data_IF_583350774692
#
_entry.id   IF_583350774692
#
_cell.length_a   1.000
_cell.length_b   1.000
_cell.length_c   1.000
_cell.angle_alpha   90.00
_cell.angle_beta   90.00
_cell.angle_gamma   90.00
#
_symmetry.space_group_name_H-M   'P 1'
#
loop_
_entity.id
_entity.type
_entity.pdbx_description
1 polymer ?
#
# COMPACT_ATOMS: atom_id res chain seq x y z
N UNK A 1 13.62 -8.76 7.22
CA UNK A 1 13.07 -7.64 7.90
C UNK A 1 11.59 -7.97 8.66
N UNK A 2 10.97 -7.60 9.40
CA UNK A 2 9.78 -8.10 9.75
C UNK A 2 8.41 -6.47 9.84
N UNK A 3 7.71 -6.87 8.91
CA UNK A 3 5.98 -5.70 9.02
C UNK A 3 5.50 -5.82 10.60
N UNK A 4 5.64 -4.49 10.68
CA UNK A 4 5.18 -4.20 12.12
C UNK A 4 4.03 -3.79 12.59
N UNK A 5 3.34 -2.83 11.64
CA UNK A 5 2.41 -1.91 11.11
C UNK A 5 2.56 -1.52 9.89
N UNK A 6 0.70 -1.48 9.41
CA UNK A 6 0.51 -0.65 8.10
C UNK A 6 -0.59 0.49 8.83
N UNK A 7 -0.16 1.74 8.92
CA UNK A 7 -0.57 2.95 9.47
C UNK A 7 -1.71 3.49 7.51
N UNK A 8 -2.89 3.67 7.66
CA UNK A 8 -3.45 4.73 6.70
C UNK A 8 -3.55 5.84 6.77
N UNK A 9 -3.73 6.80 6.06
CA UNK A 9 -4.35 8.20 6.14
C UNK A 9 -5.45 8.33 5.48
N UNK A 10 -6.43 8.56 5.93
CA UNK A 10 -7.52 8.37 4.87
C UNK A 10 -8.23 10.06 5.70
N UNK A 11 -9.61 9.77 4.11
CA UNK A 11 -10.60 10.99 4.78
C UNK A 11 -11.74 10.25 6.02
N UNK A 12 -12.14 11.24 6.65
CA UNK A 12 -13.46 10.91 7.54
C UNK A 12 -14.02 12.26 7.10
N UNK A 13 -15.66 11.86 7.01
CA UNK A 13 -16.81 12.72 7.04
C UNK A 13 -17.92 11.52 7.90
N UNK A 14 -18.59 12.42 8.64
CA UNK A 14 -19.35 12.43 9.96
C UNK A 14 -18.47 11.06 10.20
N UNK A 15 -17.40 10.77 10.99
CA UNK A 15 -16.81 10.37 11.90
C UNK A 15 -16.99 8.79 11.17
N UNK A 16 -17.07 8.63 10.10
CA UNK A 16 -16.96 7.51 8.57
C UNK A 16 -15.73 7.82 7.86
N UNK A 17 -14.71 6.85 8.03
CA UNK A 17 -13.80 6.74 7.01
C UNK A 17 -14.53 6.92 5.42
N UNK A 18 -14.44 7.78 4.55
CA UNK A 18 -14.32 7.89 3.28
C UNK A 18 -13.55 7.22 2.43
N UNK A 19 -13.88 6.37 1.11
CA UNK A 19 -13.28 6.24 0.51
C UNK A 19 -11.88 5.20 0.41
N UNK A 20 -10.81 5.06 -0.76
CA UNK A 20 -9.45 4.19 -0.28
C UNK A 20 -8.79 5.53 0.55
N UNK A 21 -7.61 4.57 1.27
CA UNK A 21 -6.52 5.51 1.88
C UNK A 21 -5.82 6.52 0.50
N UNK A 22 -5.42 7.72 1.42
CA UNK A 22 -4.58 8.96 0.70
C UNK A 22 -3.46 7.63 0.21
N UNK A 23 -2.77 7.68 1.54
CA UNK A 23 -1.50 7.09 1.91
C UNK A 23 -1.51 5.71 3.02
N UNK A 24 -0.80 5.30 2.43
CA UNK A 24 -0.45 4.22 3.55
C UNK A 24 1.48 4.06 4.05
N UNK A 25 1.31 4.03 5.35
CA UNK A 25 2.92 3.93 6.03
C UNK A 25 2.78 1.98 6.67
N UNK A 26 4.20 1.77 5.96
CA UNK A 26 4.45 0.32 6.19
C UNK A 26 5.49 0.41 7.14
N UNK A 27 5.37 0.37 8.28
CA UNK A 27 6.39 0.28 9.67
C UNK A 27 6.86 -1.06 9.27
N UNK A 28 8.44 -1.57 9.71
CA UNK A 28 9.41 -2.37 9.60
C UNK A 28 10.21 -2.24 11.25
N UNK A 29 10.60 -3.53 11.71
CA UNK A 29 11.08 -3.95 13.36
C UNK A 29 12.40 -2.99 13.56
N UNK A 30 13.06 -2.99 11.69
CA UNK A 30 14.30 -2.24 12.44
C UNK A 30 14.37 -0.61 12.13
N UNK A 31 12.74 0.01 12.51
CA UNK A 31 12.85 1.52 12.91
C UNK A 31 12.63 1.96 11.35
N UNK A 32 13.14 1.14 9.67
CA UNK A 32 12.72 1.78 8.64
C UNK A 32 11.16 1.31 8.70
N UNK A 33 10.76 2.57 7.58
CA UNK A 33 9.26 2.66 6.81
C UNK A 33 9.48 3.02 5.32
N UNK A 34 8.43 2.27 4.69
CA UNK A 34 8.26 2.69 3.48
C UNK A 34 6.65 3.52 3.26
N UNK A 35 6.63 4.50 2.45
CA UNK A 35 5.12 4.97 2.19
C UNK A 35 4.77 4.87 0.73
N UNK A 36 3.71 4.43 0.80
CA UNK A 36 2.89 4.42 -0.35
C UNK A 36 1.82 5.49 -0.70
N UNK A 37 1.29 5.98 -2.57
CA UNK A 37 0.22 6.84 -2.31
C UNK A 37 -0.11 6.71 -3.99
N UNK A 38 -1.38 6.82 -4.20
CA UNK A 38 -2.00 6.65 -5.31
C UNK A 38 -1.08 8.02 -5.79
N UNK A 39 -1.15 8.11 -7.17
CA UNK A 39 -0.32 9.28 -7.45
C UNK A 39 -1.90 10.40 -8.07
N UNK A 40 -1.69 11.42 -8.54
CA UNK A 40 -2.54 12.51 -9.08
C UNK A 40 -3.30 12.16 -9.96
N UNK A 41 -2.87 11.44 -10.98
CA UNK A 41 -3.18 10.77 -12.49
C UNK A 41 -4.54 9.53 -11.91
N UNK A 42 -4.32 8.96 -10.42
CA UNK A 42 -5.43 7.27 -10.53
C UNK A 42 -4.56 6.55 -11.31
N UNK A 43 -3.08 6.39 -11.62
CA UNK A 43 -2.82 5.35 -12.66
C UNK A 43 -1.26 4.39 -12.14
N UNK A 44 -0.85 4.89 -11.32
CA UNK A 44 -0.03 4.56 -10.76
C UNK A 44 0.61 4.65 -8.72
N UNK A 45 1.64 3.87 -8.78
CA UNK A 45 1.79 4.03 -7.02
C UNK A 45 3.59 5.18 -7.30
N UNK A 46 3.37 5.83 -5.88
CA UNK A 46 4.20 6.36 -5.92
C UNK A 46 4.82 6.13 -4.54
N UNK A 47 5.99 5.79 -4.32
CA UNK A 47 6.80 5.54 -3.44
C UNK A 47 7.11 6.66 -2.51
N UNK A 48 6.55 7.24 -1.66
CA UNK A 48 6.37 8.62 -0.83
C UNK A 48 7.94 8.90 0.20
N UNK A 49 8.57 9.78 -0.08
CA UNK A 49 9.24 10.53 0.75
C UNK A 49 8.90 11.30 1.68
N UNK A 50 7.74 12.08 1.53
CA UNK A 50 7.34 13.00 2.73
C UNK A 50 6.82 12.62 4.15
N UNK A 51 6.67 13.10 5.39
CA UNK A 51 6.37 12.51 6.47
C UNK A 51 4.80 12.58 6.17
N UNK A 52 4.05 11.62 6.94
CA UNK A 52 2.34 11.22 6.84
C UNK A 52 2.21 12.78 7.56
N UNK A 53 1.03 13.47 7.12
CA UNK A 53 0.58 14.50 7.47
C UNK A 53 0.10 14.29 8.87
N UNK A 54 0.26 15.56 9.38
CA UNK A 54 -0.63 15.62 10.84
C UNK A 54 -1.96 15.25 10.45
N UNK A 55 -3.18 14.56 11.06
CA UNK A 55 -4.40 14.87 11.06
C UNK A 55 -4.99 16.14 11.10
N UNK A 56 -5.35 16.67 10.06
CA UNK A 56 -6.12 18.04 9.70
C UNK A 56 -7.68 18.27 9.64
N UNK A 57 -8.20 19.00 10.31
CA UNK A 57 -9.82 19.07 10.66
C UNK A 57 -9.52 20.23 9.14
N UNK A 58 -10.93 19.88 8.60
CA UNK A 58 -11.03 20.72 6.93
C UNK A 58 -12.73 21.57 7.54
N UNK A 59 -13.12 21.84 8.80
CA UNK A 59 -14.40 22.34 9.10
C UNK A 59 -15.68 21.63 8.59
N UNK A 60 -16.29 21.87 6.98
CA UNK A 60 -17.29 21.72 6.51
C UNK A 60 -17.13 20.40 5.30
N UNK A 61 -16.03 19.79 5.58
CA UNK A 61 -15.04 18.80 4.30
C UNK A 61 -14.42 18.09 5.18
N UNK A 62 -14.86 17.59 6.13
CA UNK A 62 -14.14 16.78 7.43
C UNK A 62 -13.05 16.91 7.81
N UNK A 63 -12.58 15.81 8.08
CA UNK A 63 -10.92 15.69 8.39
C UNK A 63 -10.18 14.40 8.03
N UNK A 64 -8.84 14.74 7.84
CA UNK A 64 -7.83 13.56 8.01
C UNK A 64 -7.56 12.86 9.35
N UNK A 65 -7.21 11.36 8.78
CA UNK A 65 -6.67 10.90 10.20
C UNK A 65 -5.88 9.95 9.94
N UNK A 66 -5.16 9.36 10.88
CA UNK A 66 -3.83 8.25 10.84
C UNK A 66 -5.24 7.29 11.62
N UNK A 67 -4.73 6.09 10.79
CA UNK A 67 -5.27 4.69 11.57
C UNK A 67 -4.55 3.43 11.00
N UNK A 68 -4.59 2.49 12.06
CA UNK A 68 -3.86 1.24 12.25
C UNK A 68 -4.66 0.52 11.55
N UNK A 69 -4.72 0.03 10.38
CA UNK A 69 -5.20 -1.08 9.70
C UNK A 69 -4.46 -2.22 9.07
N UNK A 70 -3.56 -2.74 9.72
CA UNK A 70 -2.91 -3.99 9.77
C UNK A 70 -3.59 -5.13 9.46
N UNK A 71 -4.38 -5.06 11.11
CA UNK A 71 -5.68 -6.01 10.98
C UNK A 71 -6.51 -6.58 10.05
N UNK A 72 -6.86 -4.91 9.56
CA UNK A 72 -7.92 -4.90 8.88
C UNK A 72 -7.35 -5.26 7.15
N UNK A 73 -6.47 -5.00 6.49
CA UNK A 73 -5.94 -5.32 5.21
C UNK A 73 -5.21 -6.65 5.46
N UNK A 74 -4.52 -7.29 6.33
CA UNK A 74 -4.20 -8.52 6.48
C UNK A 74 -4.08 -9.41 7.95
N UNK A 75 -4.99 -9.79 8.73
CA UNK A 75 -5.18 -10.20 10.10
C UNK A 75 -3.40 -10.82 10.32
N UNK A 76 -3.12 -11.66 9.61
CA UNK A 76 -1.87 -12.65 9.47
C UNK A 76 -0.47 -11.99 9.23
N UNK A 77 -0.51 -10.42 8.98
CA UNK A 77 1.10 -9.72 8.71
C UNK A 77 1.74 -9.28 9.61
N UNK A 78 1.04 -9.11 10.86
CA UNK A 78 1.87 -8.61 12.21
C UNK A 78 3.03 -9.47 12.66
N UNK A 79 4.14 -9.34 12.14
CA UNK A 79 5.49 -10.23 12.53
C UNK A 79 6.05 -11.19 11.44
N UNK A 80 5.14 -10.62 10.24
CA UNK A 80 5.62 -11.19 8.48
C UNK A 80 7.22 -10.78 8.48
N UNK A 81 7.92 -11.80 8.19
CA UNK A 81 9.25 -11.68 7.62
C UNK A 81 9.36 -11.59 6.28
N UNK A 82 9.39 -9.82 5.69
CA UNK A 82 10.42 -9.63 4.49
C UNK A 82 11.10 -9.50 4.27
N UNK A 83 11.81 -10.56 3.10
CA UNK A 83 13.08 -10.64 2.55
C UNK A 83 13.04 -9.83 1.99
N UNK A 84 12.06 -9.43 0.99
CA UNK A 84 12.41 -8.65 -0.23
C UNK A 84 11.28 -7.52 -0.95
N UNK A 85 11.32 -6.40 -1.33
CA UNK A 85 10.17 -5.94 -1.63
C UNK A 85 10.60 -5.24 -2.63
N UNK A 86 9.70 -5.24 -4.33
CA UNK A 86 10.08 -5.08 -5.64
C UNK A 86 8.80 -4.22 -5.86
N UNK A 87 9.41 -4.03 -6.98
CA UNK A 87 8.09 -2.54 -7.80
C UNK A 87 7.24 -3.72 -8.16
N UNK A 88 5.84 -3.18 -8.69
CA UNK A 88 5.18 -4.03 -9.14
C UNK A 88 4.43 -3.12 -10.61
N UNK A 89 5.00 -3.76 -11.62
CA UNK A 89 5.01 -2.97 -13.29
C UNK A 89 3.98 -3.42 -14.22
N UNK A 90 3.30 -2.68 -14.63
CA UNK A 90 2.41 -2.61 -15.52
C UNK A 90 2.40 -2.02 -17.00
N UNK A 91 2.44 -2.39 -18.07
CA UNK A 91 2.75 -1.58 -19.01
C UNK A 91 3.78 -0.62 -18.62
N UNK A 92 5.16 -1.17 -17.99
CA UNK A 92 6.33 -0.07 -17.89
C UNK A 92 6.04 1.09 -16.96
N UNK A 93 4.54 0.99 -16.08
CA UNK A 93 4.43 1.72 -15.08
C UNK A 93 4.32 1.09 -13.79
N UNK A 94 5.18 1.83 -12.95
CA UNK A 94 4.54 1.67 -11.33
C UNK A 94 3.71 1.25 -10.88
N UNK A 95 2.66 0.52 -10.94
CA UNK A 95 1.43 0.34 -10.38
C UNK A 95 1.73 -0.41 -8.83
N UNK A 96 2.24 -0.79 -8.18
CA UNK A 96 2.40 -1.57 -6.95
C UNK A 96 3.54 -1.88 -6.35
N UNK A 97 3.24 -2.48 -5.66
CA UNK A 97 4.37 -2.94 -4.87
C UNK A 97 3.92 -4.57 -4.23
N UNK A 98 5.29 -5.90 -4.21
CA UNK A 98 5.10 -6.80 -3.72
C UNK A 98 6.04 -7.03 -2.53
N UNK A 99 5.53 -7.64 -1.61
CA UNK A 99 5.95 -7.78 0.24
C UNK A 99 6.59 -9.02 -0.21
N UNK A 100 7.89 -9.85 -0.22
CA UNK A 100 7.89 -11.13 -0.93
C UNK A 100 8.63 -11.19 0.53
N UNK A 101 8.12 -13.12 0.79
CA UNK A 101 9.09 -13.82 1.96
C UNK A 101 9.06 -15.14 1.67
N UNK A 102 10.20 -15.44 2.06
CA UNK A 102 10.84 -17.66 1.45
C UNK A 102 9.70 -17.87 2.45
N UNK A 103 9.40 -17.20 3.62
CA UNK A 103 8.41 -18.52 4.35
C UNK A 103 7.21 -18.25 4.21
N UNK A 104 6.66 -16.96 3.43
CA UNK A 104 4.99 -16.69 2.95
C UNK A 104 4.93 -16.69 2.39
N UNK A 105 3.34 -16.60 1.82
CA UNK A 105 2.80 -15.66 0.62
C UNK A 105 3.29 -14.43 0.80
N UNK A 106 3.47 -14.57 -0.98
CA UNK A 106 3.80 -12.90 -0.98
C UNK A 106 2.46 -12.10 -0.79
N UNK A 107 2.60 -10.75 -0.64
CA UNK A 107 1.85 -9.83 -0.49
C UNK A 107 1.84 -8.57 -1.40
N UNK A 108 0.53 -7.89 -1.86
CA UNK A 108 0.49 -7.15 -2.45
C UNK A 108 0.09 -6.22 -2.83
N UNK A 109 0.43 -4.99 -3.22
CA UNK A 109 -0.19 -3.38 -3.20
C UNK A 109 -0.25 -2.80 -4.49
N UNK A 110 -1.54 -2.54 -5.13
CA UNK A 110 -1.71 -1.94 -6.26
C UNK A 110 -2.28 -0.71 -6.80
N UNK A 111 -2.24 0.11 -7.41
CA UNK A 111 -3.02 0.94 -7.67
C UNK A 111 -3.79 0.74 -8.98
N UNK A 112 -5.36 0.49 -9.48
CA UNK A 112 -5.71 0.06 -10.39
C UNK A 112 -6.80 1.65 -10.68
N UNK A 113 -6.81 2.03 -11.57
CA UNK A 113 -7.71 3.72 -11.41
C UNK A 113 -7.50 4.52 -10.24
N UNK A 114 -8.24 5.41 -9.81
CA UNK A 114 -8.00 6.21 -7.99
C UNK A 114 -7.86 5.37 -7.28
N UNK A 115 -7.98 4.06 -7.16
CA UNK A 115 -8.13 3.00 -6.10
C UNK A 115 -6.72 2.52 -5.79
N UNK A 116 -6.63 2.04 -4.75
CA UNK A 116 -5.51 1.26 -3.63
C UNK A 116 -6.23 0.13 -3.50
N UNK A 117 -5.72 -0.73 -3.84
CA UNK A 117 -6.00 -2.27 -3.77
C UNK A 117 -5.06 -3.33 -2.86
N UNK A 118 -5.07 -4.06 -2.67
CA UNK A 118 -4.32 -5.22 -1.72
C UNK A 118 -4.85 -6.53 -1.50
N UNK A 119 -3.38 -7.89 -1.13
CA UNK A 119 -4.32 -8.74 -1.26
C UNK A 119 -2.65 -9.78 -1.17
N UNK A 120 -3.31 -11.42 -1.63
CA UNK A 120 -1.81 -12.05 -1.73
C UNK A 120 -1.89 -12.29 -3.13
N UNK A 121 -1.35 -13.62 -3.75
CA UNK A 121 -0.73 -13.54 -5.20
C UNK A 121 -2.58 -13.79 -6.28
N UNK A 122 -3.73 -14.50 -5.33
CA UNK A 122 -4.60 -15.04 -6.06
C UNK A 122 -5.69 -13.91 -5.91
N UNK A 123 -5.50 -12.85 -5.32
CA UNK A 123 -5.88 -11.20 -5.24
C UNK A 123 -6.20 -10.91 -6.31
N UNK A 124 -4.56 -10.50 -6.59
CA UNK A 124 -4.09 -10.24 -7.43
C UNK A 124 -4.24 -11.09 -9.13
N UNK A 125 -4.38 -12.17 -9.33
CA UNK A 125 -5.15 -12.73 -10.34
C UNK A 125 -5.94 -12.80 -10.70
N UNK A 126 -6.94 -12.77 -9.15
CA UNK A 126 -8.12 -12.39 -9.52
C UNK A 126 -8.90 -11.17 -10.14
N UNK A 127 -7.94 -10.06 -9.99
CA UNK A 127 -8.32 -8.77 -10.42
C UNK A 127 -8.67 -8.74 -11.67
N UNK A 128 -9.69 -8.13 -12.54
CA UNK A 128 -10.24 -7.31 -13.81
C UNK A 128 -8.76 -6.66 -13.83
N UNK A 129 -8.18 -7.06 -14.82
CA UNK A 129 -6.68 -6.35 -15.33
C UNK A 129 -7.48 -6.13 -16.78
N UNK A 130 -6.57 -5.14 -17.62
CA UNK A 130 -7.82 -4.59 -18.26
C UNK A 130 -6.27 -5.53 -19.57
N UNK A 131 -7.12 -6.02 -20.73
CA UNK A 131 -6.63 -6.69 -21.61
C UNK A 131 -6.12 -8.55 -21.46
N UNK A 132 -6.72 -8.35 -19.84
CA UNK A 132 -6.05 -9.57 -19.50
C UNK A 132 -4.21 -9.88 -18.89
N UNK A 133 -4.08 -9.16 -18.78
CA UNK A 133 -2.81 -8.92 -18.71
C UNK A 133 -2.24 -8.35 -17.47
N UNK A 134 -1.26 -9.60 -16.70
CA UNK A 134 -0.92 -9.26 -15.22
C UNK A 134 0.30 -8.28 -15.01
N UNK A 135 0.21 -7.96 -14.13
CA UNK A 135 1.52 -6.87 -13.66
C UNK A 135 2.61 -7.96 -13.41
N UNK A 136 4.13 -7.61 -13.66
CA UNK A 136 5.11 -8.13 -13.67
C UNK A 136 5.78 -7.66 -12.47
N UNK A 137 6.49 -8.74 -11.37
CA UNK A 137 7.13 -8.50 -10.16
C UNK A 137 8.81 -7.68 -11.18
N UNK A 138 9.33 -6.95 -10.61
CA UNK A 138 10.49 -6.93 -10.88
C UNK A 138 11.83 -7.19 -10.19
N UNK A 139 12.69 -7.80 -10.59
CA UNK A 139 13.97 -7.95 -10.04
C UNK A 139 14.79 -7.13 -8.80
N UNK A 140 14.50 -5.66 -9.67
CA UNK A 140 14.86 -4.71 -8.34
C UNK A 140 14.54 -4.93 -7.14
N UNK A 141 15.58 -4.53 -6.19
CA UNK A 141 14.69 -4.16 -4.46
C UNK A 141 14.78 -3.27 -4.51
N UNK A 142 12.85 -2.25 -3.73
CA UNK A 142 13.11 -1.20 -3.12
C UNK A 142 13.73 -0.77 -1.53
N UNK A 143 14.21 0.21 -1.75
CA UNK A 143 15.22 0.42 -0.60
C UNK A 143 13.82 0.87 0.27
N UNK A 144 14.19 0.64 1.81
CA UNK A 144 13.22 1.36 2.35
C UNK A 144 13.97 2.09 3.65
N UNK A 145 13.44 3.13 3.81
CA UNK A 145 14.23 4.42 4.54
C UNK A 145 14.51 4.19 5.87
#
# INVERSE_FOLDING_TARGET
MKLTSITAERHYFNEKPKGTPLRLLLSFTNGKTLRLRVAGDGQRMILDSDPLPSPTEMDEFGRTELSDVTRDLFPTLSGLAIDRIAELVWHRTMVGICLESETSSSFYFWVDGDELHWGDSAALQSHDWLDDVLPSVTEKTISVN
#
